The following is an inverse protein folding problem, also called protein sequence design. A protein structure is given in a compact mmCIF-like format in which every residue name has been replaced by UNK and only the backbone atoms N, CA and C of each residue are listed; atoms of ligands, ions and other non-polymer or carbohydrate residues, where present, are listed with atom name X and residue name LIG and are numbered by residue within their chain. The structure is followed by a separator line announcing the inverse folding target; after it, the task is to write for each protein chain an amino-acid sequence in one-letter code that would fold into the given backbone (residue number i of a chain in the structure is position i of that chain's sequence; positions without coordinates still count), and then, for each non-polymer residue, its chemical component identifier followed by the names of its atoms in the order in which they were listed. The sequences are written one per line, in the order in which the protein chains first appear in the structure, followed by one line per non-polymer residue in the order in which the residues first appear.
data_IF_185575768676
#
_entry.id   IF_185575768676
#
_cell.length_a   1.000
_cell.length_b   1.000
_cell.length_c   1.000
_cell.angle_alpha   90.00
_cell.angle_beta   90.00
_cell.angle_gamma   90.00
#
_symmetry.space_group_name_H-M   'P 1'
#
loop_
_entity.id
_entity.type
_entity.pdbx_description
1 polymer ?
#
# COMPACT_ATOMS: atom_id res chain seq x y z
N UNK A 1 -9.93 8.46 -6.61
CA UNK A 1 -10.04 9.42 -7.42
C UNK A 1 -9.23 8.50 -8.82
N UNK A 2 -9.73 9.07 -10.06
CA UNK A 2 -8.83 8.21 -10.90
C UNK A 2 -7.55 8.88 -11.47
N UNK A 3 -6.16 7.86 -10.82
CA UNK A 3 -5.53 8.27 -11.29
C UNK A 3 -5.48 7.59 -13.03
N UNK A 4 -4.59 8.88 -13.59
CA UNK A 4 -4.42 8.44 -15.16
C UNK A 4 -3.82 7.12 -15.00
N UNK A 5 -4.87 6.48 -15.97
CA UNK A 5 -4.43 5.09 -16.68
C UNK A 5 -3.36 5.41 -17.52
N UNK A 6 -3.18 5.62 -18.07
CA UNK A 6 -2.50 6.19 -19.27
C UNK A 6 -2.12 7.15 -19.66
N UNK A 7 -0.66 6.52 -20.03
CA UNK A 7 0.85 8.03 -20.70
C UNK A 7 0.20 8.69 -22.39
N UNK A 8 0.50 9.75 -22.61
CA UNK A 8 0.27 9.71 -23.74
C UNK A 8 1.55 10.05 -24.50
N UNK A 9 2.27 9.15 -25.65
CA UNK A 9 3.26 9.28 -26.06
C UNK A 9 3.14 9.86 -27.33
N UNK A 10 4.11 11.37 -27.91
CA UNK A 10 4.34 11.83 -28.84
C UNK A 10 5.01 11.03 -30.01
N UNK A 11 4.52 10.51 -31.12
CA UNK A 11 5.47 10.26 -31.78
C UNK A 11 5.57 11.46 -33.60
N UNK A 12 6.75 10.66 -33.99
CA UNK A 12 6.79 11.54 -35.17
C UNK A 12 5.42 11.95 -35.67
N UNK A 13 5.38 12.75 -36.41
CA UNK A 13 4.25 12.76 -37.62
C UNK A 13 2.90 13.51 -36.47
N UNK A 14 3.09 13.73 -35.65
CA UNK A 14 2.36 14.35 -34.35
C UNK A 14 1.03 13.23 -34.18
N UNK A 15 1.65 11.56 -34.61
CA UNK A 15 0.94 10.50 -33.97
C UNK A 15 0.67 10.45 -32.05
N UNK A 16 -0.35 10.58 -32.16
CA UNK A 16 -0.23 10.31 -30.68
C UNK A 16 -0.83 9.06 -30.27
N UNK A 17 0.12 8.26 -29.26
CA UNK A 17 0.01 7.03 -28.71
C UNK A 17 -0.53 6.87 -27.22
N UNK A 18 -1.75 6.46 -26.87
CA UNK A 18 -2.01 6.07 -25.15
C UNK A 18 -1.27 4.59 -24.88
N UNK A 19 -0.94 4.95 -24.10
CA UNK A 19 -0.22 3.89 -23.34
C UNK A 19 -0.67 3.15 -21.91
N UNK A 20 -0.84 2.40 -21.81
CA UNK A 20 -1.59 1.92 -20.40
C UNK A 20 -0.49 0.49 -19.76
N UNK A 21 -0.20 1.24 -18.42
CA UNK A 21 1.12 0.43 -18.29
C UNK A 21 0.64 -0.79 -17.60
N UNK A 22 1.68 -1.96 -17.69
CA UNK A 22 1.38 -3.20 -17.44
C UNK A 22 1.72 -3.25 -16.02
N UNK A 23 3.12 -3.13 -16.18
CA UNK A 23 3.97 -3.72 -14.64
C UNK A 23 5.56 -2.45 -15.24
N UNK A 24 6.19 -2.29 -14.06
CA UNK A 24 7.37 -1.84 -13.91
C UNK A 24 8.67 -2.12 -13.15
N UNK A 25 9.58 -2.55 -13.79
CA UNK A 25 10.87 -2.77 -13.04
C UNK A 25 11.62 -1.54 -12.50
N UNK A 26 12.18 -1.09 -11.23
CA UNK A 26 12.99 -0.74 -10.79
C UNK A 26 14.35 -1.49 -10.76
N UNK A 27 15.45 -1.04 -11.60
CA UNK A 27 16.90 -1.33 -11.20
C UNK A 27 17.44 -0.48 -11.75
N UNK A 28 19.02 -0.78 -11.14
CA UNK A 28 19.98 -0.03 -11.91
C UNK A 28 20.91 0.08 -13.06
N UNK A 29 20.72 0.73 -14.15
CA UNK A 29 20.87 2.38 -13.86
C UNK A 29 19.38 2.62 -14.44
N UNK A 30 19.01 1.97 -15.05
CA UNK A 30 17.37 2.56 -15.46
C UNK A 30 16.22 1.23 -15.40
N UNK A 31 15.43 2.12 -14.59
CA UNK A 31 13.73 1.77 -14.33
C UNK A 31 13.21 1.31 -16.10
N UNK A 32 12.43 0.10 -16.20
CA UNK A 32 11.91 0.13 -17.38
C UNK A 32 10.28 -0.41 -17.10
N UNK A 33 9.47 0.26 -17.77
CA UNK A 33 7.80 0.13 -17.60
C UNK A 33 7.58 -0.44 -18.88
N UNK A 34 6.71 -1.28 -19.24
CA UNK A 34 6.10 -2.49 -20.10
C UNK A 34 4.61 -1.61 -20.02
N UNK A 35 4.23 -0.94 -21.27
CA UNK A 35 2.83 -0.68 -21.17
C UNK A 35 2.28 -1.11 -23.02
N UNK A 36 0.85 -1.08 -22.77
CA UNK A 36 -0.14 -1.43 -24.05
C UNK A 36 -0.42 -0.43 -24.68
N UNK A 37 -0.83 -0.12 -25.96
CA UNK A 37 -1.60 0.32 -26.82
C UNK A 37 -2.61 -0.57 -26.91
N UNK A 38 -4.28 0.81 -27.36
CA UNK A 38 -5.70 -0.03 -27.53
C UNK A 38 -5.13 -0.89 -28.34
N UNK A 39 -4.41 -1.18 -29.56
CA UNK A 39 -4.16 -1.81 -30.69
C UNK A 39 -3.39 -3.18 -30.04
N UNK A 40 -3.31 -3.12 -28.91
CA UNK A 40 -2.12 -4.44 -28.12
C UNK A 40 -1.04 -4.40 -28.31
N UNK A 41 -0.24 -2.93 -28.67
CA UNK A 41 0.83 -2.87 -28.79
C UNK A 41 1.96 -3.24 -27.91
N UNK A 42 3.09 -4.30 -27.84
CA UNK A 42 3.51 -3.54 -26.36
C UNK A 42 4.90 -3.00 -26.43
N UNK A 43 5.11 -2.07 -25.76
CA UNK A 43 6.14 -1.00 -25.17
C UNK A 43 6.70 -0.51 -24.30
N UNK A 44 7.97 -0.68 -24.32
CA UNK A 44 9.06 -0.45 -23.48
C UNK A 44 9.38 0.55 -22.99
N UNK A 45 9.31 1.41 -21.94
CA UNK A 45 9.75 2.64 -21.59
C UNK A 45 10.43 2.73 -20.83
N UNK A 46 11.85 3.57 -20.98
CA UNK A 46 13.27 3.76 -20.64
C UNK A 46 13.07 5.05 -19.29
N UNK A 47 13.22 4.71 -18.64
CA UNK A 47 14.12 5.62 -17.18
C UNK A 47 14.96 5.69 -16.86
N UNK A 48 15.78 6.92 -16.87
CA UNK A 48 16.89 7.01 -15.86
C UNK A 48 16.60 8.04 -14.76
N UNK A 49 17.18 7.62 -13.88
CA UNK A 49 16.89 8.91 -12.51
C UNK A 49 15.64 9.45 -12.53
N UNK A 50 14.41 8.42 -12.92
CA UNK A 50 13.32 8.76 -12.73
C UNK A 50 12.84 10.03 -14.08
N UNK A 51 13.83 10.21 -15.11
CA UNK A 51 13.55 11.18 -15.97
C UNK A 51 13.15 10.04 -17.48
N UNK A 52 11.85 10.13 -17.98
CA UNK A 52 11.86 9.47 -19.37
C UNK A 52 13.00 9.65 -20.62
N UNK A 53 13.50 8.80 -20.96
CA UNK A 53 14.61 8.76 -22.25
C UNK A 53 13.24 8.36 -23.25
N UNK A 54 12.78 7.15 -23.86
CA UNK A 54 12.10 7.00 -24.75
C UNK A 54 11.73 5.77 -24.73
N UNK A 55 10.27 5.33 -25.48
CA UNK A 55 9.48 4.47 -25.83
C UNK A 55 10.03 3.48 -26.88
N UNK A 56 9.99 2.15 -26.50
CA UNK A 56 10.01 1.44 -27.98
C UNK A 56 8.98 0.09 -28.71
N UNK A 57 8.42 0.32 -29.66
CA UNK A 57 7.56 -0.99 -29.64
C UNK A 57 8.67 -2.45 -29.96
N UNK A 58 8.01 -3.29 -29.52
CA UNK A 58 8.38 -4.15 -29.57
C UNK A 58 7.14 -5.59 -29.21
N UNK A 59 8.37 -6.84 -30.11
CA UNK A 59 7.38 -7.36 -30.75
C UNK A 59 7.64 -9.09 -29.54
N UNK A 60 9.00 -8.96 -29.30
CA UNK A 60 9.28 -10.26 -28.77
C UNK A 60 10.59 -9.87 -27.23
N UNK A 61 10.58 -10.39 -26.05
CA UNK A 61 11.34 -10.01 -25.18
C UNK A 61 12.47 -11.08 -25.96
N UNK A 62 14.10 -10.52 -25.78
CA UNK A 62 15.34 -11.31 -26.43
C UNK A 62 15.28 -11.62 -24.92
N UNK A 63 15.89 -13.06 -25.00
CA UNK A 63 17.09 -14.03 -23.53
C UNK A 63 18.33 -13.55 -23.83
N UNK A 64 18.41 -13.25 -22.35
CA UNK A 64 19.89 -12.68 -21.81
C UNK A 64 19.69 -10.92 -21.77
N UNK A 65 18.73 -10.71 -22.30
CA UNK A 65 19.19 -8.80 -22.29
C UNK A 65 18.92 -8.65 -21.08
N UNK A 66 18.88 -6.93 -20.69
CA UNK A 66 18.95 -6.38 -20.17
C UNK A 66 17.60 -6.48 -19.19
N UNK A 67 16.23 -6.52 -20.20
CA UNK A 67 14.91 -6.25 -20.09
C UNK A 67 14.74 -7.35 -19.00
N UNK A 68 15.43 -8.56 -19.63
CA UNK A 68 14.91 -9.87 -18.62
C UNK A 68 15.56 -9.79 -17.52
N UNK A 69 16.74 -9.05 -17.66
CA UNK A 69 17.52 -9.11 -15.72
C UNK A 69 16.96 -8.14 -15.19
N UNK A 70 16.00 -6.94 -15.91
CA UNK A 70 15.37 -6.15 -15.14
C UNK A 70 13.88 -6.84 -14.64
N UNK A 71 13.14 -7.27 -15.40
CA UNK A 71 11.98 -8.05 -14.87
C UNK A 71 12.27 -9.14 -14.00
N UNK A 72 13.42 -9.75 -14.26
CA UNK A 72 13.67 -11.30 -13.18
C UNK A 72 14.66 -11.06 -11.78
N UNK A 73 15.25 -10.12 -11.77
CA UNK A 73 16.39 -9.66 -11.06
C UNK A 73 16.18 -8.26 -10.53
N UNK A 74 15.26 -7.36 -11.31
CA UNK A 74 14.64 -6.16 -10.10
C UNK A 74 13.63 -6.42 -9.59
N UNK A 75 12.89 -5.00 -8.85
CA UNK A 75 12.14 -4.88 -7.87
C UNK A 75 10.96 -4.39 -8.46
N UNK A 76 9.60 -5.22 -9.48
CA UNK A 76 8.95 -5.22 -9.85
C UNK A 76 7.50 -5.05 -9.35
N UNK A 77 6.91 -3.64 -10.11
CA UNK A 77 5.48 -3.30 -9.49
C UNK A 77 3.91 -3.51 -10.67
N UNK A 78 3.26 -4.63 -10.26
CA UNK A 78 2.02 -4.89 -11.38
C UNK A 78 1.68 -4.39 -10.96
N UNK A 79 0.68 -3.33 -12.06
CA UNK A 79 -0.13 -2.41 -12.33
C UNK A 79 -1.90 -3.13 -11.64
N UNK A 80 -2.20 -1.86 -11.32
CA UNK A 80 -2.18 -0.43 -10.82
C UNK A 80 -1.12 -0.08 -9.32
N UNK A 81 -0.38 0.60 -9.48
CA UNK A 81 0.72 0.85 -8.35
C UNK A 81 1.07 2.03 -7.89
N UNK A 82 1.05 2.92 -7.01
CA UNK A 82 1.12 4.19 -6.82
C UNK A 82 2.61 4.22 -7.48
N UNK A 83 3.45 3.85 -7.77
CA UNK A 83 5.02 4.28 -7.94
C UNK A 83 5.07 4.40 -9.52
N UNK A 84 4.43 3.21 -10.06
CA UNK A 84 4.05 3.69 -11.37
C UNK A 84 3.03 4.46 -12.22
N UNK A 85 1.95 5.13 -10.83
CA UNK A 85 0.73 6.17 -10.85
C UNK A 85 1.65 7.06 -11.47
N UNK A 86 2.70 7.42 -9.99
CA UNK A 86 3.70 8.91 -10.08
C UNK A 86 4.62 8.58 -11.30
N UNK A 87 5.24 8.07 -12.02
CA UNK A 87 5.77 8.26 -13.34
C UNK A 87 5.08 8.44 -14.51
N UNK A 88 3.51 7.93 -14.18
CA UNK A 88 2.46 8.19 -15.54
C UNK A 88 2.23 9.71 -15.14
N UNK A 89 2.00 10.47 -13.84
CA UNK A 89 1.41 11.48 -13.63
C UNK A 89 2.70 12.42 -13.87
N UNK A 90 3.89 12.49 -14.20
CA UNK A 90 4.96 13.24 -14.14
C UNK A 90 5.02 13.18 -15.57
N UNK A 91 4.26 12.15 -16.37
CA UNK A 91 5.17 12.24 -17.99
C UNK A 91 3.80 12.01 -18.24
N UNK A 92 3.05 12.68 -18.30
CA UNK A 92 1.38 12.77 -18.94
C UNK A 92 1.35 12.72 -20.46
N UNK A 93 2.34 13.73 -20.79
CA UNK A 93 2.43 13.70 -22.03
C UNK A 93 3.84 13.54 -22.57
N UNK A 94 4.46 12.95 -23.27
CA UNK A 94 5.95 13.16 -23.47
C UNK A 94 5.92 12.78 -24.97
N UNK A 95 7.40 13.64 -25.42
CA UNK A 95 7.57 12.97 -26.82
C UNK A 95 8.84 12.01 -26.96
N UNK A 96 8.40 11.22 -27.99
CA UNK A 96 9.20 10.04 -27.91
C UNK A 96 10.61 10.16 -29.07
N UNK A 97 11.88 9.95 -28.23
CA UNK A 97 12.55 10.24 -28.76
C UNK A 97 13.62 8.89 -29.98
N UNK A 98 13.51 9.05 -31.02
CA UNK A 98 14.54 7.51 -31.64
C UNK A 98 15.66 7.28 -31.42
N UNK A 99 16.12 6.73 -31.38
CA UNK A 99 17.87 6.13 -30.75
C UNK A 99 18.60 6.94 -31.27
N UNK A 100 18.17 7.39 -32.95
CA UNK A 100 19.81 8.77 -32.70
C UNK A 100 19.53 10.02 -31.99
N UNK A 101 18.17 10.68 -31.76
CA UNK A 101 17.53 11.55 -31.01
C UNK A 101 18.19 11.41 -29.54
N UNK A 102 18.21 9.95 -29.14
CA UNK A 102 18.43 10.05 -27.59
C UNK A 102 19.91 9.88 -27.52
N UNK A 103 20.41 9.14 -28.30
CA UNK A 103 22.35 9.54 -28.53
C UNK A 103 22.29 11.02 -27.86
N UNK A 104 22.38 12.10 -29.04
CA UNK A 104 22.02 12.69 -29.20
C UNK A 104 21.51 14.12 -27.55
N UNK A 105 20.39 13.73 -27.27
CA UNK A 105 20.33 14.07 -26.05
C UNK A 105 20.56 13.62 -24.93
N UNK A 106 21.20 12.29 -24.91
CA UNK A 106 22.28 11.31 -23.51
C UNK A 106 23.46 12.40 -23.94
N UNK A 107 24.54 12.56 -24.99
CA UNK A 107 25.26 13.18 -24.98
C UNK A 107 25.19 14.67 -24.23
N UNK A 108 24.09 15.01 -24.12
CA UNK A 108 24.10 16.94 -23.41
C UNK A 108 23.60 16.54 -22.01
N UNK A 109 22.99 15.66 -21.62
CA UNK A 109 22.83 15.66 -20.36
C UNK A 109 23.50 14.85 -19.37
N UNK A 110 24.05 13.87 -19.75
CA UNK A 110 24.94 12.54 -19.13
C UNK A 110 26.13 12.59 -19.59
N UNK A 111 26.96 12.15 -18.26
CA UNK A 111 28.14 11.86 -18.53
C UNK A 111 28.65 10.83 -18.97
N UNK A 112 29.80 10.99 -19.94
CA UNK A 112 29.81 9.58 -20.99
C UNK A 112 29.57 7.87 -20.57
N UNK A 113 29.96 7.97 -18.89
CA UNK A 113 29.86 6.47 -18.16
C UNK A 113 28.61 6.51 -18.02
N UNK A 114 27.56 7.12 -17.85
CA UNK A 114 25.76 7.40 -18.10
C UNK A 114 25.32 7.14 -19.18
N UNK A 115 26.27 7.85 -20.08
CA UNK A 115 25.41 7.56 -21.64
C UNK A 115 25.42 5.79 -21.81
N UNK A 116 26.93 5.15 -21.59
CA UNK A 116 27.38 3.63 -22.14
C UNK A 116 26.17 2.85 -20.98
N UNK A 117 26.19 3.59 -19.68
CA UNK A 117 24.93 2.87 -18.87
C UNK A 117 23.93 2.54 -19.37
N UNK A 118 23.34 4.05 -19.63
CA UNK A 118 22.11 3.75 -20.34
C UNK A 118 21.64 3.07 -21.43
N UNK A 119 22.90 3.36 -22.52
CA UNK A 119 22.87 2.56 -24.05
C UNK A 119 22.45 0.99 -23.56
N UNK A 120 23.52 0.63 -22.80
CA UNK A 120 23.81 -0.87 -22.21
C UNK A 120 22.07 -1.22 -21.69
N UNK A 121 21.29 -1.14 -21.05
CA UNK A 121 19.62 -1.12 -20.99
C UNK A 121 18.66 -1.68 -22.25
N UNK A 122 19.26 -1.24 -23.54
CA UNK A 122 18.45 -1.08 -24.78
C UNK A 122 19.20 -2.36 -25.39
N UNK A 123 19.66 -3.42 -24.98
CA UNK A 123 20.37 -4.10 -25.66
C UNK A 123 19.20 -5.67 -26.49
N UNK A 124 17.80 -4.88 -25.94
CA UNK A 124 16.84 -5.29 -26.76
C UNK A 124 16.42 -5.09 -27.99
N UNK A 125 16.87 -3.89 -28.29
CA UNK A 125 16.50 -2.46 -29.17
C UNK A 125 17.15 -2.24 -30.21
N UNK A 126 17.97 -2.44 -29.51
CA UNK A 126 19.91 -1.96 -30.38
C UNK A 126 20.39 -2.80 -30.58
N UNK A 127 20.95 -3.04 -31.88
CA UNK A 127 22.14 -4.10 -32.66
C UNK A 127 23.10 -4.30 -31.72
N UNK A 128 23.84 -5.52 -31.47
CA UNK A 128 24.83 -5.80 -30.89
C UNK A 128 26.11 -4.93 -31.45
N UNK A 129 26.24 -4.77 -32.11
CA UNK A 129 27.49 -3.53 -33.09
C UNK A 129 27.37 -1.97 -33.04
N UNK A 130 26.22 -1.78 -32.77
CA UNK A 130 25.75 -0.40 -32.67
C UNK A 130 25.93 -0.19 -31.54
N UNK A 131 25.59 -0.91 -30.51
CA UNK A 131 25.49 -0.58 -28.81
C UNK A 131 27.29 -0.48 -28.32
N UNK A 132 27.77 -1.62 -28.89
CA UNK A 132 29.25 -2.08 -28.66
C UNK A 132 30.09 -0.30 -28.70
N UNK A 133 29.55 0.25 -29.79
CA UNK A 133 30.56 1.19 -30.86
C UNK A 133 30.25 2.30 -29.97
N UNK A 134 28.49 3.11 -29.59
CA UNK A 134 28.50 3.99 -28.39
C UNK A 134 29.15 4.03 -26.95
N UNK A 135 29.31 2.87 -26.37
CA UNK A 135 29.78 2.41 -25.16
C UNK A 135 31.61 2.45 -25.42
N UNK A 136 31.99 1.52 -26.19
CA UNK A 136 33.54 2.31 -26.80
C UNK A 136 33.86 3.28 -27.43
N UNK A 137 32.65 4.61 -28.03
CA UNK A 137 32.85 5.83 -28.06
C UNK A 137 32.94 6.34 -27.02
N UNK A 138 32.26 6.42 -25.66
CA UNK A 138 32.38 6.64 -24.49
C UNK A 138 33.60 6.71 -23.47
N UNK A 139 34.25 5.17 -23.67
CA UNK A 139 35.09 4.50 -23.20
C UNK A 139 36.60 5.96 -23.89
N UNK A 140 36.47 5.74 -25.14
CA UNK A 140 38.08 6.97 -25.96
C UNK A 140 37.66 7.88 -25.19
N UNK A 141 36.52 8.41 -25.10
CA UNK A 141 36.20 10.14 -24.69
C UNK A 141 36.76 9.97 -23.31
N UNK A 142 36.86 9.20 -22.41
CA UNK A 142 37.84 9.63 -21.06
C UNK A 142 39.46 9.27 -21.30
N UNK A 143 39.00 8.08 -22.16
CA UNK A 143 40.98 7.80 -22.34
C UNK A 143 41.61 9.14 -23.20
N UNK A 144 41.32 9.94 -24.16
CA UNK A 144 41.67 10.73 -24.44
C UNK A 144 41.77 12.20 -23.52
N UNK A 145 40.61 12.74 -22.53
CA UNK A 145 40.75 13.40 -21.98
C UNK A 145 41.79 13.24 -20.46
N UNK A 146 42.54 11.91 -20.54
CA UNK A 146 43.27 10.91 -19.21
C UNK A 146 42.57 10.76 -18.09
N UNK A 147 41.53 10.50 -18.50
CA UNK A 147 40.30 10.25 -17.18
C UNK A 147 40.35 8.74 -17.22
N UNK A 148 41.64 8.27 -17.26
CA UNK A 148 42.02 6.54 -16.96
C UNK A 148 40.86 6.17 -15.99
N UNK A 149 40.62 6.47 -14.57
CA UNK A 149 39.28 6.01 -13.83
C UNK A 149 38.13 5.80 -14.22
N UNK A 150 37.65 6.83 -14.58
CA UNK A 150 36.43 6.91 -15.79
C UNK A 150 36.48 6.19 -16.91
N UNK A 151 37.29 6.08 -17.58
CA UNK A 151 37.41 4.78 -18.50
C UNK A 151 37.44 3.41 -18.16
N UNK A 152 38.22 3.09 -17.24
CA UNK A 152 37.79 1.96 -16.51
C UNK A 152 37.00 1.68 -16.03
N UNK A 153 36.29 2.62 -15.68
CA UNK A 153 34.58 2.41 -15.31
C UNK A 153 33.54 2.07 -16.38
N UNK A 154 34.20 2.68 -17.62
CA UNK A 154 32.72 2.49 -18.96
C UNK A 154 33.68 1.22 -19.44
N UNK A 155 34.84 0.77 -19.12
CA UNK A 155 35.19 -0.89 -19.40
C UNK A 155 34.56 -1.81 -18.53
N UNK A 156 34.00 -1.51 -17.21
CA UNK A 156 33.13 -2.50 -16.76
C UNK A 156 31.76 -2.99 -17.31
N UNK A 157 31.33 -1.65 -18.06
CA UNK A 157 30.01 -1.42 -18.17
C UNK A 157 29.96 -2.30 -19.85
N UNK A 158 30.92 -2.17 -20.58
CA UNK A 158 31.28 -2.52 -21.62
C UNK A 158 31.98 -4.69 -21.32
N UNK A 159 32.24 -4.75 -20.14
CA UNK A 159 32.60 -6.10 -19.71
C UNK A 159 31.66 -7.01 -19.96
N UNK A 160 30.75 -6.54 -18.95
CA UNK A 160 29.38 -6.55 -18.86
C UNK A 160 28.26 -6.95 -19.60
N UNK A 161 28.37 -6.02 -20.50
CA UNK A 161 27.34 -6.58 -21.96
C UNK A 161 27.91 -7.20 -22.61
N UNK A 162 29.63 -7.11 -22.72
CA UNK A 162 30.21 -7.87 -23.79
C UNK A 162 31.29 -8.57 -23.34
N UNK A 163 31.12 -9.71 -22.44
CA UNK A 163 32.24 -10.18 -21.72
C UNK A 163 33.04 -11.10 -22.49
N UNK A 164 32.99 -11.88 -24.10
CA UNK A 164 33.53 -12.40 -24.83
C UNK A 164 33.51 -11.73 -26.35
N UNK A 165 33.79 -10.04 -25.71
CA UNK A 165 34.46 -9.89 -26.71
C UNK A 165 35.94 -9.22 -27.18
N UNK A 166 36.59 -9.78 -27.79
CA UNK A 166 38.15 -9.85 -27.90
C UNK A 166 38.51 -8.34 -27.60
N UNK A 167 37.97 -7.00 -27.98
CA UNK A 167 38.44 -5.84 -27.78
C UNK A 167 38.24 -5.28 -26.25
N UNK A 168 37.37 -5.90 -25.53
CA UNK A 168 37.28 -6.48 -24.06
C UNK A 168 38.33 -7.13 -23.08
N UNK A 169 38.59 -8.04 -23.93
CA UNK A 169 39.36 -8.66 -23.17
C UNK A 169 40.87 -8.48 -23.56
N UNK A 170 40.92 -7.91 -24.77
CA UNK A 170 42.48 -7.25 -24.70
C UNK A 170 42.45 -5.77 -24.19
N UNK A 171 41.54 -4.84 -23.92
CA UNK A 171 41.60 -4.12 -23.07
C UNK A 171 41.89 -3.65 -21.14
N UNK A 172 41.24 -4.71 -21.23
CA UNK A 172 41.19 -5.12 -19.55
C UNK A 172 42.41 -5.66 -19.28
N UNK A 173 42.94 -6.31 -19.86
CA UNK A 173 44.35 -6.74 -19.28
C UNK A 173 45.86 -5.28 -19.87
N UNK A 174 45.40 -4.23 -20.34
CA UNK A 174 46.24 -3.20 -20.46
C UNK A 174 46.71 -3.08 -18.84
N UNK A 175 48.20 -2.83 -19.19
CA UNK A 175 48.73 -2.63 -17.53
C UNK A 175 48.37 -1.23 -17.10
N UNK A 176 48.23 -0.41 -18.00
CA UNK A 176 48.11 0.88 -17.44
C UNK A 176 46.37 0.97 -16.45
N UNK A 177 45.74 -0.30 -16.53
CA UNK A 177 44.85 -0.41 -15.46
C UNK A 177 44.69 -0.97 -14.34
N UNK A 178 45.89 -1.65 -13.79
CA UNK A 178 46.24 -2.31 -12.70
C UNK A 178 45.97 -2.00 -11.51
N UNK A 179 46.40 -0.63 -11.22
CA UNK A 179 46.16 0.06 -9.92
C UNK A 179 44.54 0.57 -10.15
N UNK A 180 43.80 0.37 -11.02
CA UNK A 180 42.03 0.88 -10.80
C UNK A 180 41.55 -0.68 -11.17
N UNK A 181 42.51 -2.12 -10.99
CA UNK A 181 41.63 -3.03 -11.01
C UNK A 181 41.55 -3.65 -8.83
N UNK A 182 42.54 -3.20 -8.69
CA UNK A 182 42.67 -2.80 -7.55
C UNK A 182 41.19 -1.83 -6.72
N UNK A 183 41.31 -0.79 -7.35
CA UNK A 183 40.68 0.32 -6.49
C UNK A 183 38.93 -0.29 -7.08
N UNK A 184 38.56 -0.76 -7.52
CA UNK A 184 37.41 -0.56 -8.15
C UNK A 184 36.92 -2.62 -8.11
N UNK A 185 38.14 -3.60 -7.47
CA UNK A 185 37.50 -4.59 -6.82
C UNK A 185 36.48 -4.84 -6.03
N UNK A 186 36.43 -3.69 -5.22
CA UNK A 186 35.36 -3.76 -3.55
C UNK A 186 34.77 -2.37 -3.53
N UNK A 187 33.68 -2.16 -2.77
CA UNK A 187 32.73 -1.06 -2.88
C UNK A 187 33.86 -0.04 -1.20
N UNK A 188 34.36 0.72 -1.53
CA UNK A 188 35.16 1.40 -0.46
C UNK A 188 34.29 3.02 -0.54
N UNK A 189 34.95 3.75 0.57
CA UNK A 189 34.51 4.92 0.74
C UNK A 189 35.57 6.22 -0.22
N UNK A 190 36.61 5.54 -0.70
CA UNK A 190 37.60 6.30 -1.46
C UNK A 190 36.63 6.17 -2.99
N UNK A 191 35.69 4.54 -2.97
CA UNK A 191 35.67 4.56 -4.28
C UNK A 191 34.36 5.42 -4.52
N UNK A 192 33.37 5.78 -3.21
CA UNK A 192 32.01 6.41 -3.46
C UNK A 192 32.29 7.68 -3.76
N UNK A 193 33.57 8.66 -3.02
CA UNK A 193 33.95 9.84 -3.03
C UNK A 193 34.26 10.26 -4.86
N UNK A 194 34.93 9.24 -5.34
CA UNK A 194 35.76 9.86 -6.64
C UNK A 194 35.01 9.22 -7.62
N UNK A 195 33.93 7.88 -7.66
CA UNK A 195 33.21 7.58 -8.90
C UNK A 195 32.18 7.01 -8.19
N UNK A 196 31.59 8.30 -7.75
CA UNK A 196 29.76 7.92 -6.78
C UNK A 196 28.62 6.83 -7.45
N UNK A 197 29.11 6.86 -9.37
CA UNK A 197 28.11 6.22 -10.19
C UNK A 197 28.52 4.89 -9.87
N UNK A 198 29.46 4.74 -10.15
CA UNK A 198 30.24 2.96 -10.29
C UNK A 198 29.89 2.48 -9.03
N UNK A 199 30.13 3.25 -8.07
CA UNK A 199 29.73 2.72 -6.45
C UNK A 199 28.37 2.35 -5.99
N UNK A 200 27.50 3.41 -6.65
CA UNK A 200 25.77 3.19 -6.95
C UNK A 200 25.71 1.91 -7.57
N UNK A 201 25.75 1.79 -8.92
CA UNK A 201 25.91 0.63 -9.77
C UNK A 201 26.57 -1.00 -8.86
N UNK A 202 27.40 -0.51 -8.16
CA UNK A 202 28.68 -2.12 -7.89
C UNK A 202 27.16 -2.57 -6.36
N UNK A 203 26.56 -1.44 -5.58
CA UNK A 203 26.00 -1.61 -4.56
C UNK A 203 24.49 -2.20 -5.06
N UNK A 204 23.80 -1.62 -6.07
CA UNK A 204 22.84 -2.50 -6.71
C UNK A 204 22.88 -3.40 -6.87
N UNK A 205 23.89 -3.96 -7.84
CA UNK A 205 23.92 -5.31 -8.22
C UNK A 205 24.10 -6.29 -6.85
N UNK A 206 24.70 -5.66 -5.85
CA UNK A 206 24.85 -6.98 -4.52
C UNK A 206 24.05 -6.54 -3.55
N UNK A 207 23.39 -5.82 -3.96
CA UNK A 207 21.82 -5.49 -3.07
C UNK A 207 21.15 -6.70 -2.30
N UNK A 208 21.60 -7.59 -2.55
CA UNK A 208 21.15 -9.21 -1.99
C UNK A 208 22.00 -9.47 -0.69
N UNK A 209 23.43 -8.60 -0.80
CA UNK A 209 23.92 -8.74 0.85
C UNK A 209 23.44 -7.42 1.33
N UNK A 210 23.00 -7.29 3.33
CA UNK A 210 22.30 -6.98 4.00
C UNK A 210 23.47 -5.55 3.94
N UNK A 211 24.71 -5.74 3.55
CA UNK A 211 26.08 -4.40 3.92
C UNK A 211 26.14 -3.41 3.05
N UNK A 212 26.07 -4.39 1.96
CA UNK A 212 25.97 -3.51 0.23
C UNK A 212 24.19 -2.56 -0.08
N UNK A 213 23.51 -3.61 0.66
CA UNK A 213 22.12 -2.48 0.70
C UNK A 213 22.49 -1.09 1.53
N UNK A 214 22.30 -1.83 2.96
CA UNK A 214 22.43 -0.88 3.67
C UNK A 214 23.49 0.35 3.48
N UNK A 215 24.57 0.39 3.15
CA UNK A 215 25.31 0.86 2.55
C UNK A 215 24.84 2.05 1.58
N UNK A 216 24.17 1.27 0.37
CA UNK A 216 23.51 2.26 -0.60
C UNK A 216 22.05 2.85 -0.04
N UNK A 217 21.37 2.75 0.89
CA UNK A 217 20.31 3.22 1.25
C UNK A 217 21.11 4.24 2.22
N UNK A 218 22.27 4.31 3.20
CA UNK A 218 22.83 5.40 3.96
C UNK A 218 23.75 6.66 3.10
N UNK A 219 23.98 6.13 1.69
CA UNK A 219 25.22 7.36 0.74
C UNK A 219 23.63 7.66 -0.35
N UNK A 220 22.64 7.12 -0.93
CA UNK A 220 21.82 7.52 -1.95
C UNK A 220 20.34 7.77 -1.72
N UNK A 221 19.93 7.25 -0.65
CA UNK A 221 18.63 7.39 -0.49
C UNK A 221 18.06 8.83 -0.16
N UNK A 222 19.09 9.72 0.05
CA UNK A 222 18.40 11.03 0.40
C UNK A 222 18.40 11.49 -0.76
N UNK A 223 18.52 11.39 -1.65
CA UNK A 223 18.72 12.02 -3.03
C UNK A 223 17.43 12.42 -3.77
N UNK A 224 16.59 13.06 -4.30
CA UNK A 224 15.03 13.06 -4.65
C UNK A 224 15.92 12.04 -6.04
N UNK A 225 16.41 11.87 -6.86
CA UNK A 225 16.49 11.21 -7.76
C UNK A 225 16.11 9.71 -7.58
N UNK A 226 16.89 8.84 -6.77
CA UNK A 226 16.90 8.17 -6.03
C UNK A 226 15.59 7.78 -5.27
N UNK A 227 14.36 8.43 -5.08
CA UNK A 227 13.86 8.04 -3.98
C UNK A 227 13.05 6.86 -4.25
N UNK A 228 12.63 6.66 -5.94
CA UNK A 228 12.18 5.20 -6.49
C UNK A 228 13.19 4.50 -6.11
N UNK A 229 14.00 4.07 -6.20
CA UNK A 229 14.82 3.09 -5.90
C UNK A 229 15.31 2.80 -4.32
N UNK A 230 15.16 3.94 -3.28
CA UNK A 230 15.09 3.87 -1.89
C UNK A 230 13.64 2.68 -1.22
N UNK A 231 12.36 3.69 -2.07
CA UNK A 231 11.38 2.88 -1.81
C UNK A 231 11.39 1.19 -2.37
N UNK A 232 11.94 1.53 -3.32
CA UNK A 232 11.84 -0.15 -3.78
C UNK A 232 12.80 -1.57 -3.34
N UNK A 233 14.03 -0.59 -2.45
CA UNK A 233 14.57 -1.44 -1.91
C UNK A 233 14.31 -1.23 -0.43
N UNK A 234 13.35 -0.73 0.03
CA UNK A 234 12.77 -0.67 1.43
C UNK A 234 11.00 -1.90 1.21
N UNK A 235 11.00 -1.79 -0.28
CA UNK A 235 9.64 -2.88 -0.13
C UNK A 235 10.37 -4.28 -0.44
N UNK A 236 11.29 -4.51 -1.36
CA UNK A 236 11.70 -5.67 -1.66
C UNK A 236 12.57 -6.50 0.05
N UNK A 237 12.83 -5.03 0.58
CA UNK A 237 13.59 -6.01 2.11
C UNK A 237 12.63 -6.48 2.96
N UNK A 238 11.64 -5.74 3.31
CA UNK A 238 9.89 -5.83 3.84
C UNK A 238 9.60 -7.49 3.29
N UNK A 239 9.61 -7.74 2.12
CA UNK A 239 8.81 -8.70 1.38
C UNK A 239 9.96 -9.92 1.53
N UNK A 240 11.41 -10.06 2.34
CA UNK A 240 12.22 -10.91 2.32
C UNK A 240 11.98 -11.54 4.10
N UNK A 241 12.17 -10.37 4.59
CA UNK A 241 12.87 -10.50 6.26
C UNK A 241 11.44 -10.04 6.82
N UNK A 242 10.95 -10.86 8.24
CA UNK A 242 10.29 -10.25 9.09
C UNK A 242 10.94 -9.29 10.02
N UNK A 243 11.37 -8.66 9.82
CA UNK A 243 12.45 -7.63 10.66
C UNK A 243 11.27 -6.56 10.12
N UNK A 244 10.92 -6.35 11.62
CA UNK A 244 10.05 -5.66 12.15
C UNK A 244 10.02 -3.97 12.21
N UNK A 245 11.69 -3.79 12.42
CA UNK A 245 12.12 -2.66 12.27
C UNK A 245 12.45 -1.71 10.66
N UNK A 246 12.35 -2.20 9.93
CA UNK A 246 12.36 -1.80 8.48
C UNK A 246 11.19 -1.12 8.46
N UNK A 247 9.88 -1.84 9.02
CA UNK A 247 8.90 -1.23 8.17
C UNK A 247 8.59 0.12 8.25
N UNK A 248 8.79 0.54 9.71
CA UNK A 248 9.07 1.92 10.17
C UNK A 248 9.63 3.09 9.11
N UNK A 249 10.52 2.11 8.38
CA UNK A 249 11.76 2.88 6.80
C UNK A 249 10.53 3.01 6.14
N UNK A 250 10.25 1.99 5.42
CA UNK A 250 9.87 1.59 4.59
C UNK A 250 8.32 3.01 4.51
N UNK A 251 7.93 2.76 5.43
CA UNK A 251 6.83 3.52 5.61
C UNK A 251 6.61 4.61 5.53
N UNK A 252 8.09 5.50 6.12
CA UNK A 252 8.23 6.74 6.26
C UNK A 252 8.80 7.12 4.72
N UNK A 253 9.44 6.44 3.86
CA UNK A 253 9.52 6.50 2.55
C UNK A 253 8.56 6.53 2.12
N UNK A 254 7.06 6.12 2.05
CA UNK A 254 6.41 5.59 1.30
C UNK A 254 5.13 6.96 1.50
N UNK A 255 5.75 7.46 3.24
CA UNK A 255 4.55 8.80 2.99
C UNK A 255 5.29 10.44 2.43
N UNK A 256 6.58 10.49 2.03
CA UNK A 256 7.14 11.38 1.53
C UNK A 256 6.84 11.19 0.07
N UNK A 257 6.30 10.12 -0.13
CA UNK A 257 6.03 9.72 -2.21
C UNK A 257 4.77 10.15 -2.15
N UNK A 258 3.74 9.07 -1.87
CA UNK A 258 2.12 8.86 -1.68
C UNK A 258 1.29 9.63 -0.88
N UNK A 259 0.24 9.92 -1.73
CA UNK A 259 -0.91 10.45 -0.87
C UNK A 259 -1.62 9.22 0.34
N UNK A 260 -2.19 9.96 1.25
CA UNK A 260 -2.89 8.80 2.36
C UNK A 260 -3.84 7.74 1.77
N UNK A 261 -4.53 7.96 0.20
CA UNK A 261 -4.96 6.81 -0.20
C UNK A 261 -4.44 5.88 -1.01
N UNK A 262 -3.63 6.08 -1.70
CA UNK A 262 -1.80 5.35 -2.38
C UNK A 262 -1.45 4.72 -1.39
N UNK A 263 -1.37 5.36 0.23
CA UNK A 263 -0.55 4.05 0.99
C UNK A 263 -1.44 3.32 1.26
N UNK A 264 -2.95 3.72 1.52
CA UNK A 264 -3.95 2.58 1.96
C UNK A 264 -3.81 1.37 0.82
N UNK A 265 -3.79 1.91 0.17
CA UNK A 265 -4.01 0.89 -1.45
C UNK A 265 -2.63 -0.01 -1.05
N UNK A 266 -1.54 0.65 -1.10
CA UNK A 266 -0.48 -0.49 -0.92
C UNK A 266 -0.60 -0.75 0.48
N UNK A 267 -1.04 -0.31 1.57
CA UNK A 267 -0.89 -1.21 2.56
C UNK A 267 -1.60 -2.54 2.70
N UNK A 268 -3.07 -2.21 2.07
CA UNK A 268 -4.04 -3.46 1.71
C UNK A 268 -3.74 -4.58 0.94
N UNK A 269 -2.75 -4.20 0.11
CA UNK A 269 -1.82 -5.29 -0.81
C UNK A 269 -1.19 -5.96 0.11
N UNK A 270 -0.08 -5.24 0.52
CA UNK A 270 0.50 -5.60 1.46
C UNK A 270 -0.05 -6.59 2.79
N UNK A 271 -0.98 -6.18 3.38
CA UNK A 271 -1.34 -6.87 4.40
C UNK A 271 -1.64 -8.28 3.94
N UNK A 272 -1.83 -9.35 2.73
CA UNK A 272 -2.05 -10.57 2.10
C UNK A 272 -0.92 -10.90 2.56
N UNK A 273 0.92 -10.66 2.79
CA UNK A 273 1.57 -11.47 3.26
C UNK A 273 2.02 -12.02 4.89
N UNK A 274 0.91 -11.57 5.84
CA UNK A 274 0.11 -12.04 7.36
C UNK A 274 0.71 -10.93 8.71
N UNK A 275 2.16 -9.99 7.80
CA UNK A 275 2.64 -9.39 8.85
C UNK A 275 1.57 -8.61 10.14
N UNK A 276 1.31 -8.70 11.20
CA UNK A 276 0.29 -8.07 11.68
C UNK A 276 0.79 -6.80 12.07
N UNK A 277 2.03 -6.37 11.74
CA UNK A 277 2.17 -4.58 11.89
C UNK A 277 2.19 -4.38 10.66
N UNK A 278 1.69 -4.56 9.16
CA UNK A 278 1.35 -4.01 8.33
C UNK A 278 0.13 -4.18 8.11
N UNK A 279 -0.81 -5.10 8.61
CA UNK A 279 -2.18 -5.06 8.85
C UNK A 279 -3.04 -4.18 9.69
N UNK A 280 -1.83 -3.95 10.98
CA UNK A 280 -2.64 -2.89 11.67
C UNK A 280 -2.31 -1.59 11.19
N UNK A 281 -1.28 -0.87 10.09
CA UNK A 281 -1.39 0.49 9.94
C UNK A 281 -2.01 0.58 8.69
N UNK A 282 -2.76 -0.47 7.81
CA UNK A 282 -3.16 -0.74 6.96
C UNK A 282 -4.66 -0.19 7.14
N UNK A 283 -5.13 -1.19 8.31
CA UNK A 283 -6.53 -1.04 9.36
C UNK A 283 -6.45 0.42 9.44
N UNK A 284 -5.57 1.22 10.46
CA UNK A 284 -5.13 2.37 10.50
C UNK A 284 -5.45 3.67 9.66
N UNK A 285 -4.92 3.50 8.80
CA UNK A 285 -4.71 4.34 7.58
C UNK A 285 -5.99 4.03 6.90
N UNK A 286 -6.76 2.94 6.50
CA UNK A 286 -8.30 2.80 6.16
C UNK A 286 -9.33 4.20 6.91
N UNK A 287 -8.87 3.70 8.55
CA UNK A 287 -9.91 4.73 9.13
C UNK A 287 -9.80 6.51 9.15
N UNK A 288 -7.95 6.57 8.62
CA UNK A 288 -7.75 7.78 8.48
C UNK A 288 -8.33 8.36 7.08
N UNK A 289 -8.85 7.65 6.03
CA UNK A 289 -8.78 7.66 4.83
C UNK A 289 -10.43 7.88 4.77
N UNK A 290 -11.30 7.74 5.76
CA UNK A 290 -12.85 7.08 5.80
C UNK A 290 -13.00 5.72 5.44
N UNK A 291 -12.62 4.97 4.86
CA UNK A 291 -12.69 3.54 4.01
C UNK A 291 -12.77 2.87 5.05
N UNK A 292 -13.78 2.77 5.87
CA UNK A 292 -14.31 2.27 7.02
C UNK A 292 -14.61 0.88 6.42
N UNK A 293 -14.92 -0.07 5.42
CA UNK A 293 -15.44 -1.32 5.20
C UNK A 293 -13.92 -2.01 4.79
N UNK A 294 -12.95 -1.30 4.52
CA UNK A 294 -11.86 -1.89 3.89
C UNK A 294 -11.20 -2.08 5.45
N UNK A 295 -11.21 -0.97 6.54
CA UNK A 295 -10.74 -1.38 7.80
C UNK A 295 -11.20 -2.63 8.81
N UNK A 296 -12.61 -2.98 8.47
CA UNK A 296 -12.93 -4.19 8.96
C UNK A 296 -13.03 -4.86 8.45
N UNK A 297 -12.91 -4.61 7.24
CA UNK A 297 -12.54 -6.36 6.32
C UNK A 297 -10.58 -6.55 6.46
N UNK A 298 -9.97 -5.95 6.81
CA UNK A 298 -8.43 -5.86 7.25
C UNK A 298 -8.61 -6.59 7.93
N UNK A 299 -9.28 -6.19 9.16
CA UNK A 299 -9.25 -6.78 10.71
C UNK A 299 -9.55 -8.11 10.48
N UNK A 300 -11.04 -8.44 10.29
CA UNK A 300 -11.36 -10.06 9.59
C UNK A 300 -10.44 -10.94 9.01
N UNK A 301 -9.94 -10.70 8.08
CA UNK A 301 -9.41 -11.36 7.25
C UNK A 301 -7.19 -11.44 7.39
N UNK A 302 -7.16 -10.37 8.06
CA UNK A 302 -5.70 -9.95 8.88
C UNK A 302 -6.04 -9.70 10.40
N UNK A 303 -6.47 -10.74 11.21
CA UNK A 303 -6.66 -10.22 12.68
C UNK A 303 -5.01 -9.84 12.98
N UNK A 304 -4.67 -8.72 14.30
CA UNK A 304 -3.76 -8.53 15.03
C UNK A 304 -4.36 -8.17 16.01
N UNK A 305 -3.18 -7.81 16.92
CA UNK A 305 -3.65 -7.29 18.08
C UNK A 305 -3.73 -5.66 18.24
N UNK A 306 -4.69 -5.59 19.32
CA UNK A 306 -5.42 -4.08 18.88
C UNK A 306 -5.05 -3.48 20.14
N UNK A 307 -4.54 -2.27 19.69
CA UNK A 307 -3.98 -0.98 20.99
C UNK A 307 -5.04 -0.23 21.38
N UNK A 308 -5.31 0.45 22.57
CA UNK A 308 -6.51 1.15 23.43
C UNK A 308 -6.79 2.22 22.18
N UNK A 309 -6.24 2.47 20.88
CA UNK A 309 -6.40 3.37 20.65
C UNK A 309 -7.18 2.80 19.07
N UNK A 310 -6.48 1.63 18.73
CA UNK A 310 -7.78 0.84 17.76
C UNK A 310 -8.90 0.28 18.47
N UNK A 311 -9.20 0.16 19.74
CA UNK A 311 -10.39 -0.35 20.16
C UNK A 311 -11.26 1.37 19.90
N UNK A 312 -10.62 2.50 20.36
CA UNK A 312 -11.39 3.71 20.50
C UNK A 312 -12.16 3.42 18.85
N UNK A 313 -10.96 3.68 17.80
CA UNK A 313 -11.38 4.26 16.75
C UNK A 313 -12.57 2.57 15.98
N UNK A 314 -12.26 2.08 16.50
CA UNK A 314 -13.45 0.58 16.17
C UNK A 314 -14.76 1.32 16.81
N UNK A 315 -14.85 1.75 17.93
CA UNK A 315 -16.36 1.50 18.51
C UNK A 315 -16.74 3.01 17.54
N UNK A 316 -15.93 4.06 17.10
CA UNK A 316 -16.48 5.21 16.18
C UNK A 316 -16.75 4.84 15.02
N UNK A 317 -15.89 3.67 14.43
CA UNK A 317 -16.57 3.13 13.21
C UNK A 317 -17.65 2.27 12.66
N UNK A 318 -18.08 1.45 13.51
CA UNK A 318 -18.87 0.05 13.80
C UNK A 318 -20.54 0.73 12.98
N UNK A 319 -20.48 2.18 13.55
CA UNK A 319 -21.92 2.96 13.36
C UNK A 319 -22.29 3.11 12.14
N UNK A 320 -21.29 3.57 10.92
CA UNK A 320 -20.65 3.86 9.88
C UNK A 320 -20.18 2.55 8.91
N UNK A 321 -20.24 1.78 9.22
CA UNK A 321 -19.58 0.66 8.10
C UNK A 321 -21.16 0.34 7.82
N UNK A 322 -21.09 0.03 6.09
CA UNK A 322 -22.03 -0.83 5.43
C UNK A 322 -21.53 -1.74 5.53
N UNK A 323 -22.70 -2.70 6.74
CA UNK A 323 -22.98 -3.83 6.76
C UNK A 323 -23.79 -4.75 5.72
N UNK A 324 -23.19 -5.09 4.61
CA UNK A 324 -23.77 -5.98 3.67
C UNK A 324 -23.36 -6.98 3.05
N UNK A 325 -23.57 -8.12 2.68
CA UNK A 325 -23.23 -9.32 2.22
C UNK A 325 -21.80 -9.70 2.02
N UNK A 326 -20.81 -8.12 1.94
CA UNK A 326 -19.74 -8.45 1.76
C UNK A 326 -18.78 -8.77 2.98
N UNK A 327 -20.03 -7.81 4.08
CA UNK A 327 -19.02 -7.68 5.27
C UNK A 327 -19.59 -8.26 6.23
N UNK A 328 -19.62 -9.67 6.46
CA UNK A 328 -20.35 -10.11 7.39
C UNK A 328 -20.06 -9.95 8.83
N UNK A 329 -20.97 -9.39 9.18
CA UNK A 329 -20.80 -8.92 11.51
C UNK A 329 -20.65 -9.90 11.69
N UNK A 330 -21.50 -11.19 11.41
CA UNK A 330 -21.08 -12.68 11.79
C UNK A 330 -19.18 -12.74 12.34
N UNK A 331 -18.06 -12.79 11.44
CA UNK A 331 -16.88 -12.83 11.48
C UNK A 331 -16.93 -11.88 12.43
N UNK A 332 -16.90 -10.37 12.83
CA UNK A 332 -16.43 -10.02 13.45
C UNK A 332 -16.57 -10.34 15.24
N UNK A 333 -17.77 -11.06 15.17
CA UNK A 333 -17.56 -11.68 16.41
C UNK A 333 -15.99 -12.49 16.76
N UNK A 334 -15.91 -13.40 15.64
CA UNK A 334 -15.49 -14.44 15.67
C UNK A 334 -13.14 -14.01 15.86
N UNK A 335 -13.39 -12.51 15.43
CA UNK A 335 -11.75 -12.30 15.56
C UNK A 335 -11.90 -11.49 16.87
N UNK A 336 -12.46 -11.03 17.06
CA UNK A 336 -12.84 -9.69 18.38
C UNK A 336 -12.41 -10.82 19.59
N UNK A 337 -12.89 -11.70 19.75
CA UNK A 337 -13.59 -12.41 20.80
C UNK A 337 -12.02 -12.96 21.17
N UNK A 338 -11.70 -14.17 20.67
CA UNK A 338 -10.20 -13.87 20.65
C UNK A 338 -9.14 -13.33 20.93
N UNK A 339 -9.25 -12.06 20.36
CA UNK A 339 -8.17 -10.81 20.05
C UNK A 339 -8.28 -10.41 21.85
N UNK A 340 -9.41 -10.01 22.64
CA UNK A 340 -9.88 -9.00 23.85
C UNK A 340 -10.18 -9.95 24.35
N UNK A 341 -10.20 -11.56 24.82
CA UNK A 341 -10.77 -12.35 25.59
C UNK A 341 -10.14 -11.62 27.20
N UNK A 342 -8.97 -11.45 27.37
CA UNK A 342 -8.12 -10.97 28.71
C UNK A 342 -8.83 -9.66 28.95
N UNK A 343 -9.40 -8.50 27.26
CA UNK A 343 -9.33 -7.47 27.84
C UNK A 343 -10.84 -6.98 27.82
N UNK A 344 -11.71 -7.71 29.03
CA UNK A 344 -13.03 -8.32 29.08
C UNK A 344 -14.15 -6.87 29.36
N UNK A 345 -13.87 -5.55 29.43
CA UNK A 345 -14.22 -4.24 29.62
C UNK A 345 -14.22 -3.64 27.92
N UNK A 346 -13.25 -4.09 27.45
CA UNK A 346 -13.33 -3.43 25.95
C UNK A 346 -13.89 -4.52 25.00
N UNK A 347 -14.01 -5.66 25.23
CA UNK A 347 -14.66 -6.60 24.31
C UNK A 347 -16.16 -6.35 24.53
N UNK A 348 -16.59 -6.23 25.66
CA UNK A 348 -17.81 -6.13 25.86
C UNK A 348 -18.70 -5.15 25.40
N UNK A 349 -17.64 -3.61 25.47
CA UNK A 349 -18.12 -2.43 24.88
C UNK A 349 -18.14 -2.46 23.28
N UNK A 350 -17.26 -2.86 22.51
CA UNK A 350 -17.25 -2.89 21.32
C UNK A 350 -17.91 -3.96 20.56
N UNK A 351 -18.66 -5.05 21.12
CA UNK A 351 -19.56 -6.30 20.77
C UNK A 351 -20.86 -5.48 21.20
N UNK A 352 -20.95 -4.66 22.60
CA UNK A 352 -22.77 -3.99 22.67
C UNK A 352 -22.38 -2.90 21.83
N UNK A 353 -21.51 -2.45 20.78
CA UNK A 353 -21.78 -1.70 19.93
C UNK A 353 -21.97 -2.04 18.50
N UNK A 354 -21.90 -3.41 18.50
CA UNK A 354 -22.44 -4.19 17.31
C UNK A 354 -23.98 -4.13 17.15
N UNK A 355 -24.73 -4.46 18.43
CA UNK A 355 -26.25 -4.87 18.82
C UNK A 355 -27.01 -3.57 18.13
N UNK A 356 -26.74 -2.11 18.32
CA UNK A 356 -27.50 -1.38 17.16
C UNK A 356 -27.52 -1.80 15.61
N UNK A 357 -26.46 -2.24 15.26
CA UNK A 357 -26.30 -2.01 13.74
C UNK A 357 -26.91 -3.83 13.62
N UNK A 358 -26.79 -4.85 14.24
CA UNK A 358 -27.50 -5.91 14.26
C UNK A 358 -28.92 -5.78 13.97
N UNK A 359 -29.42 -5.69 15.34
CA UNK A 359 -30.59 -5.39 15.45
C UNK A 359 -31.84 -4.41 14.07
N UNK A 360 -31.40 -4.14 13.11
CA UNK A 360 -31.62 -3.36 12.15
C UNK A 360 -32.32 -4.40 10.93
N UNK A 361 -31.52 -5.10 10.83
CA UNK A 361 -31.29 -6.59 9.78
C UNK A 361 -31.85 -8.06 10.19
N UNK A 362 -31.30 -7.80 11.84
CA UNK A 362 -31.95 -9.33 12.56
C UNK A 362 -32.69 -9.26 13.76
N UNK A 363 -33.39 -10.09 14.52
CA UNK A 363 -33.91 -10.46 15.52
C UNK A 363 -33.24 -10.89 16.62
N UNK A 364 -34.21 -10.77 17.42
CA UNK A 364 -32.99 -10.97 18.63
C UNK A 364 -32.44 -12.70 19.17
N UNK A 365 -33.26 -13.64 18.47
CA UNK A 365 -32.47 -14.90 18.20
C UNK A 365 -31.01 -15.09 17.45
N UNK A 366 -31.17 -14.07 16.67
CA UNK A 366 -29.80 -13.85 15.89
C UNK A 366 -28.75 -13.16 16.64
N UNK A 367 -29.10 -12.29 17.63
CA UNK A 367 -28.26 -11.72 18.79
C UNK A 367 -27.58 -12.30 19.67
N UNK A 368 -28.66 -13.21 19.77
CA UNK A 368 -27.93 -14.50 21.00
C UNK A 368 -27.00 -15.52 20.42
N UNK A 369 -27.33 -16.19 19.03
CA UNK A 369 -26.67 -17.24 18.47
C UNK A 369 -25.49 -16.15 17.84
N UNK A 370 -24.98 -14.77 17.66
CA UNK A 370 -23.68 -14.16 17.37
C UNK A 370 -23.07 -14.21 18.73
N UNK A 371 -23.38 -14.14 19.45
CA UNK A 371 -22.84 -13.88 20.51
C UNK A 371 -22.54 -15.25 21.32
N UNK A 372 -22.79 -16.11 20.71
CA UNK A 372 -22.42 -17.93 21.37
C UNK A 372 -21.17 -18.27 21.08
N UNK A 373 -20.06 -17.60 20.60
CA UNK A 373 -18.61 -17.62 20.75
C UNK A 373 -18.09 -17.56 21.97
N UNK A 374 -18.54 -16.39 22.95
CA UNK A 374 -18.57 -15.95 24.09
C UNK A 374 -18.59 -17.58 24.92
N UNK A 375 -19.20 -18.46 24.82
CA UNK A 375 -19.80 -19.60 25.49
C UNK A 375 -18.75 -20.32 25.50
N UNK A 376 -17.88 -20.80 24.24
CA UNK A 376 -17.01 -21.46 23.93
C UNK A 376 -16.13 -21.25 24.16
N UNK A 377 -15.61 -19.88 24.38
CA UNK A 377 -14.77 -19.33 24.92
C UNK A 377 -14.15 -19.04 26.34
N UNK A 378 -15.43 -19.04 27.14
CA UNK A 378 -15.15 -19.34 28.09
C UNK A 378 -15.36 -18.30 28.80
N UNK A 379 -15.84 -16.89 28.16
CA UNK A 379 -15.49 -15.49 29.03
C UNK A 379 -17.59 -15.04 28.38
N UNK A 380 -17.32 -15.00 30.08
CA UNK A 380 -18.74 -14.40 30.43
C UNK A 380 -18.63 -12.61 30.70
N UNK A 381 -19.72 -11.92 29.79
CA UNK A 381 -19.47 -10.79 29.89
C UNK A 381 -21.30 -10.15 29.55
N UNK A 382 -20.82 -9.24 30.37
CA UNK A 382 -22.51 -8.28 30.72
C UNK A 382 -23.12 -8.64 29.70
N UNK A 383 -22.65 -8.32 27.92
CA UNK A 383 -23.65 -8.43 26.76
C UNK A 383 -24.24 -9.07 27.07
N UNK A 384 -23.25 -10.31 26.92
CA UNK A 384 -24.31 -11.84 26.56
C UNK A 384 -25.68 -12.32 27.49
N UNK A 385 -25.49 -11.95 28.95
CA UNK A 385 -26.34 -12.26 30.05
C UNK A 385 -27.87 -11.01 29.34
N UNK A 386 -27.35 -9.70 29.12
CA UNK A 386 -28.45 -8.94 28.76
C UNK A 386 -29.21 -9.10 27.66
N UNK A 387 -28.36 -9.65 26.53
CA UNK A 387 -29.83 -10.24 25.20
C UNK A 387 -30.38 -11.50 25.82
N UNK A 388 -29.75 -12.18 26.28
CA UNK A 388 -30.13 -13.60 26.51
C UNK A 388 -31.54 -13.44 27.95
N UNK A 389 -31.69 -12.35 28.61
CA UNK A 389 -32.37 -11.63 29.48
C UNK A 389 -33.94 -11.13 28.74
N UNK A 390 -33.19 -10.40 27.58
CA UNK A 390 -33.69 -9.44 26.99
C UNK A 390 -34.84 -10.45 25.89
N UNK A 391 -34.33 -11.70 25.23
CA UNK A 391 -34.95 -12.60 24.63
C UNK A 391 -36.11 -13.02 25.99
N UNK A 392 -35.39 -13.74 26.47
CA UNK A 392 -36.62 -14.17 27.77
C UNK A 392 -37.85 -13.19 28.27
N UNK A 393 -37.36 -12.19 28.17
CA UNK A 393 -38.74 -10.98 28.23
C UNK A 393 -39.24 -10.38 27.78
N UNK A 394 -38.76 -10.35 26.22
CA UNK A 394 -39.75 -9.28 24.76
C UNK A 394 -40.66 -9.96 24.89
N UNK A 395 -40.95 -11.33 24.62
CA UNK A 395 -42.26 -11.67 24.71
C UNK A 395 -43.43 -11.90 25.88
N UNK A 396 -42.95 -11.11 26.71
CA UNK A 396 -43.62 -11.71 28.29
C UNK A 396 -44.71 -10.10 28.91
N UNK A 397 -45.43 -10.21 29.27
CA UNK A 397 -46.30 -8.87 28.73
C UNK A 397 -46.04 -8.34 30.14
N UNK A 398 -45.66 -9.24 31.36
CA UNK A 398 -45.67 -8.83 32.57
C UNK A 398 -44.24 -8.50 33.23
N UNK A 399 -42.96 -8.34 31.81
CA UNK A 399 -41.83 -8.25 31.51
C UNK A 399 -41.45 -6.95 31.15
N UNK A 400 -42.48 -6.07 30.33
CA UNK A 400 -42.24 -5.34 29.16
C UNK A 400 -41.25 -4.45 29.78
N UNK A 401 -41.17 -3.43 30.79
CA UNK A 401 -40.44 -2.29 32.01
C UNK A 401 -39.30 -2.68 31.76
N UNK A 402 -39.32 -4.21 32.05
CA UNK A 402 -37.88 -4.94 32.35
C UNK A 402 -37.07 -5.06 30.94
N UNK A 403 -38.08 -5.31 29.49
CA UNK A 403 -37.38 -5.71 28.32
C UNK A 403 -37.30 -3.88 27.70
N UNK A 404 -37.69 -3.02 27.80
CA UNK A 404 -37.99 -1.93 27.49
C UNK A 404 -35.94 -1.04 28.12
N UNK A 405 -36.01 -1.80 29.90
CA UNK A 405 -34.85 -0.36 29.76
C UNK A 405 -33.87 -1.59 29.47
N UNK A 406 -33.80 -2.99 29.40
CA UNK A 406 -32.49 -3.77 28.15
C UNK A 406 -32.31 -2.98 27.01
N UNK A 407 -33.62 -2.66 26.75
CA UNK A 407 -33.53 -2.30 25.30
C UNK A 407 -32.80 -0.99 24.54
N UNK A 408 -33.11 0.05 25.59
CA UNK A 408 -32.57 1.29 26.17
C UNK A 408 -30.74 1.29 26.32
N UNK A 409 -30.80 0.14 27.19
CA UNK A 409 -29.26 -0.05 27.54
C UNK A 409 -28.15 -0.58 26.13
N UNK A 410 -28.98 -1.17 25.26
CA UNK A 410 -28.23 -1.49 23.95
C UNK A 410 -27.96 -0.88 23.10
N UNK A 411 -29.07 0.51 23.21
CA UNK A 411 -28.96 1.25 22.04
C UNK A 411 -29.96 1.32 21.04
N UNK A 412 -31.08 0.03 21.58
CA UNK A 412 -32.06 -0.42 20.75
C UNK A 412 -33.62 0.45 21.26
N UNK A 413 -33.23 1.83 20.89
CA UNK A 413 -34.51 3.12 21.28
C UNK A 413 -35.60 2.78 20.71
N UNK A 414 -35.94 2.57 19.69
CA UNK A 414 -36.88 2.28 19.12
C UNK A 414 -38.01 1.11 19.54
N UNK A 415 -37.61 0.52 19.64
CA UNK A 415 -37.89 -1.29 20.53
C UNK A 415 -37.86 -0.96 22.17
N UNK A 416 -37.42 0.00 22.64
CA UNK A 416 -37.29 0.66 24.06
C UNK A 416 -38.48 1.46 23.88
N UNK A 417 -38.71 1.99 23.09
CA UNK A 417 -40.38 3.10 22.89
C UNK A 417 -41.34 1.84 22.74
N UNK A 418 -41.31 1.12 22.35
CA UNK A 418 -42.71 0.08 22.04
C UNK A 418 -42.36 -0.64 23.55
N UNK A 419 -41.67 -1.15 23.83
CA UNK A 419 -41.92 -2.10 25.13
C UNK A 419 -42.53 -1.07 26.64
N UNK A 420 -42.03 0.03 26.15
CA UNK A 420 -42.23 1.12 27.37
C UNK A 420 -43.82 1.67 27.02
N UNK A 421 -44.06 1.63 26.18
CA UNK A 421 -45.74 2.35 25.69
C UNK A 421 -46.45 1.05 25.61
N UNK A 422 -46.43 -0.17 25.50
CA UNK A 422 -47.19 -1.43 25.76
C UNK A 422 -47.20 -1.66 27.73
N UNK A 423 -46.14 -1.26 28.22
CA UNK A 423 -46.33 -1.12 29.77
C UNK A 423 -46.78 0.04 30.20
N UNK A 424 -46.96 1.09 29.61
CA UNK A 424 -47.92 1.87 29.82
C UNK A 424 -48.85 1.89 29.88
N UNK A 425 -49.63 1.19 29.23
CA UNK A 425 -50.96 0.63 28.55
C UNK A 425 -51.63 -0.27 29.53
N UNK A 426 -50.58 -1.18 30.16
CA UNK A 426 -51.25 -2.40 30.92
C UNK A 426 -50.88 -1.55 32.00
N UNK A 427 -50.36 -0.69 32.78
CA UNK A 427 -50.37 -0.26 33.87
C UNK A 427 -50.63 0.98 33.67
N UNK A 428 -51.65 1.64 33.53
CA UNK A 428 -51.87 3.03 33.33
C UNK A 428 -51.99 3.96 34.28
N UNK A 429 -51.43 3.29 35.86
CA UNK A 429 -51.66 4.19 36.80
C UNK A 429 -49.74 4.22 37.35
N UNK A 430 -48.90 3.44 36.48
CA UNK A 430 -47.92 3.76 36.50
C UNK A 430 -46.87 4.84 36.19
N UNK A 431 -46.24 6.00 36.52
CA UNK A 431 -45.87 7.15 35.93
C UNK A 431 -44.48 6.82 35.54
N UNK A 432 -43.86 5.38 35.65
CA UNK A 432 -42.68 5.05 35.32
C UNK A 432 -42.48 4.58 34.05
N UNK A 433 -43.23 4.42 32.94
CA UNK A 433 -43.06 4.08 31.53
C UNK A 433 -43.24 5.36 30.64
N UNK A 434 -43.86 6.09 31.49
CA UNK A 434 -43.94 7.88 31.18
C UNK A 434 -43.21 8.47 31.41
N UNK A 435 -42.07 8.63 32.55
CA UNK A 435 -40.75 9.06 32.30
C UNK A 435 -39.93 8.73 31.22
N UNK A 436 -39.95 7.26 31.10
CA UNK A 436 -39.59 6.48 30.02
C UNK A 436 -38.90 7.52 28.36
N UNK A 437 -40.39 7.47 28.29
CA UNK A 437 -40.68 7.68 26.96
C UNK A 437 -40.56 9.24 26.43
N UNK A 438 -40.70 9.59 27.52
CA UNK A 438 -40.06 11.06 27.68
C UNK A 438 -38.52 11.38 27.45
N UNK A 439 -38.21 10.11 28.20
CA UNK A 439 -36.40 10.45 27.94
C UNK A 439 -36.15 10.24 26.33
N UNK A 440 -36.94 9.09 26.23
CA UNK A 440 -36.51 8.43 24.65
C UNK A 440 -36.47 9.58 23.58
N UNK A 441 -38.26 10.03 23.91
CA UNK A 441 -38.00 10.67 22.73
C UNK A 441 -37.91 11.74 22.56
N UNK A 442 -37.22 12.38 23.75
CA UNK A 442 -35.94 13.56 23.74
C UNK A 442 -34.92 13.34 23.20
N UNK A 443 -34.55 12.49 23.50
CA UNK A 443 -32.99 11.97 23.32
C UNK A 443 -33.17 11.24 21.43
N UNK A 444 -34.11 11.06 21.15
CA UNK A 444 -34.34 10.64 19.27
C UNK A 444 -34.85 11.63 18.22
N UNK A 445 -34.97 13.40 19.51
CA UNK A 445 -35.34 14.65 18.56
C UNK A 445 -36.39 14.56 18.05
N UNK A 446 -37.53 13.59 18.68
CA UNK A 446 -39.01 13.94 18.74
C UNK A 446 -39.78 14.73 20.00
N UNK A 447 -39.70 16.00 19.50
CA UNK A 447 -39.99 16.91 20.86
C UNK A 447 -41.41 16.92 21.05
N UNK A 448 -42.42 16.92 19.71
CA UNK A 448 -43.33 16.91 20.34
C UNK A 448 -44.29 15.91 20.99
N UNK A 449 -44.09 14.85 20.72
CA UNK A 449 -44.05 13.85 21.90
C UNK A 449 -43.41 13.51 22.86
N UNK A 450 -41.73 14.25 23.20
CA UNK A 450 -41.56 14.22 24.18
C UNK A 450 -42.56 15.38 25.42
N UNK A 451 -42.74 16.12 24.33
CA UNK A 451 -43.77 17.49 25.17
C UNK A 451 -45.33 17.05 26.08
N UNK A 452 -45.95 16.12 24.85
CA UNK A 452 -46.96 15.64 25.33
C UNK A 452 -46.61 14.56 26.58
N UNK A 453 -45.88 13.52 26.83
CA UNK A 453 -45.39 12.74 27.71
C UNK A 453 -44.90 13.47 29.07
N UNK A 454 -44.53 15.01 28.69
CA UNK A 454 -44.30 15.59 30.42
C UNK A 454 -45.72 16.05 30.92
N UNK A 455 -46.73 16.25 29.75
CA UNK A 455 -47.79 16.91 30.48
C UNK A 455 -48.57 15.44 30.68
N UNK A 456 -48.69 14.38 30.16
CA UNK A 456 -48.86 13.58 30.79
C UNK A 456 -48.46 13.35 32.15
N UNK A 457 -47.04 13.33 32.22
CA UNK A 457 -46.67 13.07 33.64
C UNK A 457 -46.82 13.61 34.93
N UNK A 458 -46.96 15.33 34.27
CA UNK A 458 -47.50 16.18 35.12
C UNK A 458 -48.79 16.48 35.58
N UNK A 459 -50.24 15.63 34.60
CA UNK A 459 -51.31 15.04 35.34
C UNK A 459 -51.31 13.90 36.08
N UNK A 460 -50.45 12.75 36.51
CA UNK A 460 -50.38 11.74 36.80
C UNK A 460 -49.56 11.88 38.32
N UNK A 461 -49.41 12.96 38.91
CA UNK A 461 -48.44 13.04 39.80
C UNK A 461 -49.23 13.55 40.91
#
# INVERSE_FOLDING_TARGET
MNHLTTMTLLEKGNRKVHLTPIRMAVHSPCSIMEAASPEGNLYQLYFHRQQFLAAKKVTRSKRGSYLELAMTKGIVFLCPHPVVSQYITRHEKVKNRSLTELYSYSKKHFSPLEVSQIFRCMDSVIQAEKLFKVMREAYYEYRRDGKWGKAYAVLLTIEEAFPTHDWTASTKHDASFTAYHKKYSTVSDSLLKNDPTTCEWMLWKDRQNESSRKKWLDSYSQEPVFSTAAFAFLYENHQRETDETIFPLFLNEARKQFSPHEIKDLLLQMSTSGQEVISREAFRQCIRTEAFDEAITTLINHPFSLAAQDIRSLKEIIPQVKWDNRLPIEQLSMVLIPILKDEKKDLDSLLTACIPTLSKTHGLSYLIDWLKPLEDSKCSLPIYQKVKKLVAYAEDPDKQAKAGALYYELGLKREAIEAFSYEMELNPDDPSPVKWLFTLYRETGNLDEASAYKQLLQSMS
#
